data_IF_400023058988
#
_entry.id   IF_400023058988
#
_cell.length_a   1.000
_cell.length_b   1.000
_cell.length_c   1.000
_cell.angle_alpha   90.00
_cell.angle_beta   90.00
_cell.angle_gamma   90.00
#
_symmetry.space_group_name_H-M   'P 1'
#
loop_
_entity.id
_entity.type
_entity.pdbx_description
1 polymer ?
#
# COMPACT_ATOMS: atom_id res chain seq x y z
N UNK A 1 54.01 -12.38 -6.77
CA UNK A 1 53.39 -12.22 -6.70
C UNK A 1 52.55 -13.57 -6.03
N UNK A 2 52.02 -13.27 -4.87
CA UNK A 2 51.49 -14.59 -3.93
C UNK A 2 50.47 -13.72 -3.38
N UNK A 3 49.49 -15.01 -4.10
CA UNK A 3 48.11 -14.48 -3.93
C UNK A 3 47.48 -14.62 -2.18
N UNK A 4 47.44 -14.12 -1.15
CA UNK A 4 47.16 -14.45 0.00
C UNK A 4 45.84 -14.33 0.29
N UNK A 5 44.67 -15.46 -0.17
CA UNK A 5 43.59 -16.06 -0.28
C UNK A 5 42.97 -15.76 1.78
N UNK A 6 42.67 -14.77 2.15
CA UNK A 6 42.47 -15.05 3.57
C UNK A 6 41.96 -16.12 3.77
N UNK A 7 42.08 -17.40 3.92
CA UNK A 7 41.08 -18.66 4.26
C UNK A 7 40.17 -18.08 5.60
N UNK A 8 39.13 -18.06 5.34
CA UNK A 8 37.18 -17.55 6.42
C UNK A 8 37.76 -18.98 7.35
N UNK A 9 37.60 -18.36 8.60
CA UNK A 9 37.83 -19.40 9.98
C UNK A 9 36.92 -20.69 9.73
N UNK A 10 36.53 -21.66 10.23
CA UNK A 10 35.78 -22.49 10.25
C UNK A 10 34.40 -22.14 11.05
N UNK A 11 34.67 -20.85 11.70
CA UNK A 11 33.00 -20.71 12.11
C UNK A 11 32.37 -19.62 11.72
N UNK A 12 33.63 -18.98 10.31
CA UNK A 12 33.09 -17.59 9.86
C UNK A 12 32.19 -18.93 8.33
N UNK A 13 32.66 -20.06 8.04
CA UNK A 13 32.22 -20.68 7.02
C UNK A 13 30.68 -20.98 7.78
N UNK A 14 30.80 -21.59 8.70
CA UNK A 14 29.31 -22.29 9.36
C UNK A 14 28.26 -21.50 9.72
N UNK A 15 29.03 -20.24 9.96
CA UNK A 15 27.97 -18.76 9.92
C UNK A 15 27.03 -18.80 8.51
N UNK A 16 28.49 -18.63 7.46
CA UNK A 16 27.81 -18.06 6.25
C UNK A 16 26.62 -19.32 5.46
N UNK A 17 26.97 -20.64 6.13
CA UNK A 17 25.99 -21.76 5.76
C UNK A 17 24.96 -21.90 6.35
N UNK A 18 24.59 -21.24 7.68
CA UNK A 18 23.61 -21.13 8.31
C UNK A 18 22.47 -19.98 7.87
N UNK A 19 23.32 -18.62 7.44
CA UNK A 19 22.78 -18.23 6.78
C UNK A 19 21.98 -18.05 5.23
N UNK A 20 23.25 -19.03 4.92
CA UNK A 20 22.46 -19.52 3.00
C UNK A 20 21.43 -20.48 3.17
N UNK A 21 21.37 -21.45 4.06
CA UNK A 21 20.14 -21.92 4.69
C UNK A 21 18.89 -21.16 4.91
N UNK A 22 18.57 -20.21 5.44
CA UNK A 22 18.25 -19.42 6.44
C UNK A 22 17.43 -18.66 5.29
N UNK A 23 18.40 -18.01 4.20
CA UNK A 23 18.06 -17.44 2.98
C UNK A 23 17.20 -17.89 2.25
N UNK A 24 17.60 -19.44 2.15
CA UNK A 24 17.19 -20.59 0.82
C UNK A 24 15.87 -20.91 1.61
N UNK A 25 15.34 -21.21 2.96
CA UNK A 25 14.22 -21.65 3.66
C UNK A 25 13.36 -20.55 3.88
N UNK A 26 13.76 -19.07 3.63
CA UNK A 26 12.57 -18.01 3.35
C UNK A 26 12.54 -17.71 2.18
N UNK A 27 13.55 -18.06 1.14
CA UNK A 27 12.80 -17.85 -0.56
C UNK A 27 12.14 -18.99 -0.82
N UNK A 28 11.81 -20.37 -0.16
CA UNK A 28 11.18 -21.53 -0.57
C UNK A 28 9.55 -21.26 0.26
N UNK A 29 9.68 -20.98 1.66
CA UNK A 29 8.51 -20.50 2.23
C UNK A 29 7.34 -19.10 1.76
N UNK A 30 8.41 -18.45 0.88
CA UNK A 30 7.91 -16.60 0.25
C UNK A 30 7.29 -17.21 -1.01
N UNK A 31 7.87 -18.21 -1.90
CA UNK A 31 7.70 -18.67 -2.99
C UNK A 31 6.28 -19.54 -2.87
N UNK A 32 6.36 -20.89 -1.73
CA UNK A 32 5.00 -21.21 -1.81
C UNK A 32 3.91 -19.99 -1.40
N UNK A 33 4.27 -19.57 -0.46
CA UNK A 33 2.82 -18.66 -0.16
C UNK A 33 2.45 -17.40 -1.38
N UNK A 34 3.19 -17.03 -1.92
CA UNK A 34 2.91 -16.18 -3.67
C UNK A 34 2.36 -17.15 -4.30
N UNK A 35 2.63 -18.44 -4.36
CA UNK A 35 2.02 -19.86 -5.52
C UNK A 35 0.69 -19.82 -5.06
N UNK A 36 0.29 -19.94 -3.42
CA UNK A 36 -0.44 -19.86 -3.46
C UNK A 36 -1.73 -18.97 -3.13
N UNK A 37 -1.03 -17.55 -2.64
CA UNK A 37 -1.95 -16.36 -2.78
C UNK A 37 -2.44 -15.90 -4.46
N UNK A 38 -1.66 -15.88 -5.62
CA UNK A 38 -1.71 -15.50 -6.90
C UNK A 38 -3.06 -17.04 -7.63
N UNK A 39 -2.78 -17.92 -6.76
CA UNK A 39 -3.89 -19.37 -7.48
C UNK A 39 -5.31 -18.63 -6.78
N UNK A 40 -5.58 -18.09 -5.26
CA UNK A 40 -6.81 -17.85 -4.77
C UNK A 40 -7.29 -16.59 -5.63
N UNK A 41 -6.36 -15.51 -5.73
CA UNK A 41 -6.49 -14.20 -6.62
C UNK A 41 -6.91 -14.57 -7.83
N UNK A 42 -6.21 -15.77 -8.54
CA UNK A 42 -6.96 -15.77 -9.99
C UNK A 42 -8.18 -16.62 -10.11
N UNK A 43 -8.27 -17.39 -9.23
CA UNK A 43 -9.58 -17.90 -9.02
C UNK A 43 -11.10 -17.19 -8.62
N UNK A 44 -10.82 -16.37 -7.82
CA UNK A 44 -11.73 -15.28 -7.66
C UNK A 44 -11.67 -14.35 -8.91
N UNK A 45 -10.37 -13.50 -9.40
CA UNK A 45 -10.69 -12.83 -10.41
C UNK A 45 -11.65 -13.62 -11.65
N UNK A 46 -11.51 -14.99 -12.03
CA UNK A 46 -11.72 -16.11 -13.05
C UNK A 46 -13.52 -15.87 -12.64
N UNK A 47 -13.82 -15.96 -11.20
CA UNK A 47 -15.40 -15.66 -11.09
C UNK A 47 -15.98 -14.94 -11.06
N UNK A 48 -15.26 -13.49 -11.00
CA UNK A 48 -16.30 -12.37 -11.25
C UNK A 48 -16.09 -11.80 -12.44
N UNK A 49 -14.92 -12.21 -13.15
CA UNK A 49 -15.04 -11.87 -14.77
C UNK A 49 -16.25 -12.71 -15.66
N UNK A 50 -16.38 -14.14 -15.05
CA UNK A 50 -17.22 -15.02 -15.51
C UNK A 50 -18.80 -14.74 -15.19
N UNK A 51 -19.07 -14.40 -14.27
CA UNK A 51 -20.68 -13.71 -13.82
C UNK A 51 -20.85 -12.60 -14.57
N UNK A 52 -19.52 -11.49 -14.78
CA UNK A 52 -19.97 -10.31 -15.75
C UNK A 52 -20.50 -10.47 -17.14
N UNK A 53 -19.24 -11.49 -17.59
CA UNK A 53 -20.03 -11.62 -18.94
C UNK A 53 -21.02 -12.55 -19.55
N UNK A 54 -21.08 -13.41 -18.28
CA UNK A 54 -22.93 -14.16 -18.69
C UNK A 54 -23.60 -13.63 -18.77
N UNK A 55 -24.06 -12.30 -17.54
CA UNK A 55 -24.94 -11.68 -17.53
C UNK A 55 -25.14 -10.40 -18.98
N UNK A 56 -24.03 -10.12 -19.47
CA UNK A 56 -24.08 -8.78 -20.14
C UNK A 56 -24.26 -9.67 -22.26
N UNK A 57 -23.07 -10.27 -22.11
CA UNK A 57 -22.81 -11.10 -23.59
C UNK A 57 -24.47 -12.06 -24.14
N UNK A 58 -24.42 -13.10 -23.25
CA UNK A 58 -24.94 -14.14 -23.75
C UNK A 58 -26.36 -14.30 -24.21
N UNK A 59 -26.96 -13.36 -22.89
CA UNK A 59 -28.04 -13.03 -23.14
C UNK A 59 -28.67 -12.27 -24.21
N UNK A 60 -28.10 -11.93 -24.49
CA UNK A 60 -27.99 -11.02 -26.15
C UNK A 60 -27.92 -11.65 -27.47
N UNK A 61 -26.63 -12.00 -27.03
CA UNK A 61 -26.49 -12.83 -28.28
C UNK A 61 -27.72 -14.11 -28.92
N UNK A 62 -27.64 -14.34 -27.73
CA UNK A 62 -28.83 -15.84 -27.83
C UNK A 62 -29.97 -15.90 -27.80
N UNK A 63 -30.54 -14.21 -27.48
CA UNK A 63 -31.72 -13.77 -28.14
C UNK A 63 -32.19 -13.77 -29.89
N UNK A 64 -30.71 -13.37 -30.02
CA UNK A 64 -31.17 -12.85 -31.24
C UNK A 64 -30.63 -14.34 -32.08
N UNK A 65 -29.42 -15.09 -32.05
CA UNK A 65 -29.42 -16.09 -32.86
C UNK A 65 -30.47 -17.09 -32.75
N UNK A 66 -31.69 -17.18 -31.49
CA UNK A 66 -32.80 -17.80 -31.39
C UNK A 66 -33.97 -17.14 -32.52
N UNK A 67 -34.38 -15.82 -32.67
CA UNK A 67 -35.09 -15.38 -33.62
C UNK A 67 -34.78 -15.49 -34.87
N UNK A 68 -33.34 -15.81 -34.98
CA UNK A 68 -33.28 -15.85 -36.72
C UNK A 68 -33.09 -17.17 -36.74
N UNK A 69 -32.78 -18.43 -35.68
CA UNK A 69 -32.61 -20.08 -36.23
C UNK A 69 -35.02 -20.58 -35.85
N UNK A 70 -35.78 -19.70 -35.37
CA UNK A 70 -36.76 -20.28 -35.24
C UNK A 70 -37.40 -19.97 -36.79
N UNK A 71 -37.13 -18.84 -37.82
CA UNK A 71 -37.82 -18.27 -38.41
C UNK A 71 -37.18 -19.38 -40.00
N UNK A 72 -36.97 -20.62 -40.00
CA UNK A 72 -36.55 -21.05 -40.96
C UNK A 72 -37.36 -22.24 -41.13
N UNK A 73 -37.52 -22.98 -39.93
CA UNK A 73 -37.97 -24.85 -40.01
C UNK A 73 -39.38 -24.99 -38.98
N UNK A 74 -40.44 -23.91 -39.34
CA UNK A 74 -41.45 -24.29 -38.65
C UNK A 74 -43.01 -25.37 -39.47
N UNK A 75 -42.47 -25.35 -41.10
CA UNK A 75 -42.83 -26.01 -41.58
C UNK A 75 -42.63 -27.81 -41.98
N UNK A 76 -42.75 -28.54 -40.54
CA UNK A 76 -43.57 -30.20 -41.16
C UNK A 76 -43.35 -30.35 -39.39
N UNK A 77 -44.71 -31.00 -39.17
CA UNK A 77 -45.18 -31.49 -38.14
C UNK A 77 -44.51 -32.56 -37.40
N UNK A 78 -44.57 -32.54 -36.02
CA UNK A 78 -44.68 -33.90 -35.13
C UNK A 78 -43.68 -34.90 -35.03
N UNK A 79 -42.52 -34.42 -34.25
CA UNK A 79 -41.96 -35.03 -33.70
C UNK A 79 -40.95 -34.22 -32.51
N UNK A 80 -41.29 -32.60 -32.92
CA UNK A 80 -40.20 -31.86 -33.27
C UNK A 80 -39.58 -30.93 -31.47
N UNK A 81 -40.35 -31.64 -30.93
CA UNK A 81 -39.94 -30.76 -29.35
C UNK A 81 -38.62 -31.57 -28.39
N UNK A 82 -38.67 -32.89 -28.90
CA UNK A 82 -37.49 -33.30 -28.49
C UNK A 82 -36.21 -33.16 -29.03
N UNK A 83 -36.59 -33.61 -30.12
CA UNK A 83 -35.62 -33.53 -31.08
C UNK A 83 -35.07 -31.79 -30.85
N UNK A 84 -35.90 -30.47 -31.23
CA UNK A 84 -35.72 -29.58 -30.82
C UNK A 84 -34.75 -29.57 -29.49
N UNK A 85 -35.09 -29.98 -28.54
CA UNK A 85 -34.64 -29.84 -27.08
C UNK A 85 -33.11 -30.71 -26.96
N UNK A 86 -33.13 -31.52 -27.74
CA UNK A 86 -31.88 -31.84 -28.15
C UNK A 86 -30.40 -31.35 -28.69
N UNK A 87 -31.28 -30.72 -29.92
CA UNK A 87 -30.50 -29.82 -30.62
C UNK A 87 -30.26 -28.42 -30.08
N UNK A 88 -30.88 -27.85 -29.12
CA UNK A 88 -30.86 -26.58 -28.59
C UNK A 88 -29.64 -27.25 -27.09
N UNK A 89 -29.70 -28.28 -26.65
CA UNK A 89 -28.67 -28.90 -25.70
C UNK A 89 -27.51 -29.13 -26.12
N UNK A 90 -27.23 -29.67 -27.11
CA UNK A 90 -26.27 -29.81 -28.39
C UNK A 90 -25.33 -28.77 -28.75
N UNK A 91 -26.26 -27.62 -29.45
CA UNK A 91 -25.59 -26.46 -29.87
C UNK A 91 -25.47 -25.63 -28.36
N UNK A 92 -26.34 -25.65 -27.51
CA UNK A 92 -25.76 -25.19 -26.63
C UNK A 92 -24.47 -25.33 -25.68
N UNK A 93 -24.35 -26.51 -25.68
CA UNK A 93 -22.96 -27.18 -25.29
C UNK A 93 -21.37 -26.73 -26.27
N UNK A 94 -22.11 -27.46 -27.23
CA UNK A 94 -20.74 -26.70 -28.11
C UNK A 94 -20.48 -25.87 -28.23
N UNK A 95 -21.46 -24.56 -28.27
CA UNK A 95 -21.33 -22.97 -27.94
C UNK A 95 -20.31 -22.98 -26.66
N UNK A 96 -20.55 -22.74 -25.73
CA UNK A 96 -20.61 -22.75 -24.05
C UNK A 96 -18.97 -23.57 -24.36
N UNK A 97 -18.26 -24.83 -24.80
CA UNK A 97 -17.44 -25.33 -24.54
C UNK A 97 -15.88 -24.60 -25.82
N UNK A 98 -16.70 -24.36 -27.02
CA UNK A 98 -16.08 -23.48 -27.73
C UNK A 98 -15.83 -21.74 -27.10
N UNK A 99 -16.49 -21.61 -26.53
CA UNK A 99 -16.25 -20.19 -26.37
C UNK A 99 -15.21 -19.80 -25.06
N UNK A 100 -15.86 -21.17 -24.13
CA UNK A 100 -14.41 -21.04 -22.80
C UNK A 100 -13.00 -21.18 -23.05
N UNK A 101 -13.28 -22.28 -24.73
CA UNK A 101 -11.86 -22.58 -24.70
C UNK A 101 -10.81 -20.85 -25.48
N UNK A 102 -11.66 -20.49 -26.51
CA UNK A 102 -11.25 -19.36 -27.07
C UNK A 102 -10.83 -18.33 -25.84
N UNK A 103 -11.72 -17.99 -25.01
CA UNK A 103 -11.91 -17.06 -23.61
C UNK A 103 -10.09 -17.22 -22.90
N UNK A 104 -10.34 -18.57 -22.45
CA UNK A 104 -8.79 -19.36 -21.64
C UNK A 104 -7.97 -18.78 -22.37
N UNK A 105 -7.96 -19.26 -24.15
CA UNK A 105 -6.56 -19.27 -24.76
C UNK A 105 -6.51 -17.41 -24.45
N UNK A 106 -6.92 -16.60 -24.89
CA UNK A 106 -6.97 -15.08 -24.93
C UNK A 106 -6.41 -14.53 -23.76
N UNK A 107 -7.41 -15.14 -22.64
CA UNK A 107 -6.97 -14.85 -21.01
C UNK A 107 -5.59 -15.30 -21.02
N UNK A 108 -4.91 -16.27 -21.26
CA UNK A 108 -3.53 -16.85 -20.79
C UNK A 108 -2.62 -16.03 -21.34
N UNK A 109 -3.18 -15.42 -22.48
CA UNK A 109 -1.84 -14.87 -23.61
C UNK A 109 -2.21 -13.27 -23.13
N UNK A 110 -3.32 -12.73 -22.53
CA UNK A 110 -3.04 -11.46 -21.93
C UNK A 110 -2.12 -11.42 -20.55
N UNK A 111 -3.02 -12.36 -20.08
CA UNK A 111 -1.91 -12.54 -18.69
C UNK A 111 -0.32 -12.80 -18.64
N UNK A 112 -0.25 -13.35 -19.54
CA UNK A 112 1.67 -13.71 -20.27
C UNK A 112 2.18 -12.62 -20.06
N UNK A 113 1.28 -11.92 -21.39
CA UNK A 113 1.93 -10.38 -21.73
C UNK A 113 2.49 -9.44 -20.37
N UNK A 114 1.33 -9.31 -20.28
CA UNK A 114 0.50 -8.06 -18.85
C UNK A 114 2.10 -8.46 -17.71
N UNK A 115 2.16 -9.91 -17.20
CA UNK A 115 3.17 -10.25 -16.40
C UNK A 115 4.69 -9.89 -16.97
N UNK A 116 4.58 -10.49 -18.24
CA UNK A 116 6.30 -10.00 -18.65
C UNK A 116 6.26 -8.19 -18.60
N UNK A 117 5.37 -7.48 -18.81
CA UNK A 117 5.51 -6.29 -19.07
C UNK A 117 5.69 -5.68 -17.50
N UNK A 118 5.30 -6.25 -16.72
CA UNK A 118 5.67 -5.72 -14.99
C UNK A 118 6.57 -6.22 -14.51
N UNK A 119 7.11 -7.47 -15.12
CA UNK A 119 8.69 -8.21 -14.94
C UNK A 119 9.55 -7.22 -15.53
N UNK A 120 9.75 -6.30 -16.70
CA UNK A 120 10.42 -5.62 -17.20
C UNK A 120 10.18 -4.22 -16.62
N UNK A 121 9.25 -3.74 -15.94
CA UNK A 121 9.18 -2.48 -15.24
C UNK A 121 9.85 -2.72 -13.98
N UNK A 122 9.51 -3.63 -12.89
CA UNK A 122 9.99 -3.82 -11.70
C UNK A 122 11.71 -4.08 -11.71
N UNK A 123 12.25 -4.70 -13.34
CA UNK A 123 13.81 -4.56 -13.28
C UNK A 123 14.50 -3.58 -13.32
N UNK A 124 13.51 -3.22 -14.42
CA UNK A 124 14.78 -1.34 -14.37
C UNK A 124 14.24 -0.39 -13.39
N UNK A 125 12.62 -0.69 -12.78
CA UNK A 125 13.74 0.46 -11.31
C UNK A 125 14.06 -0.34 -10.46
N UNK A 126 14.71 -1.57 -10.15
CA UNK A 126 15.66 -2.07 -9.43
C UNK A 126 17.08 -1.86 -9.95
N UNK A 127 17.58 -1.88 -10.99
CA UNK A 127 18.22 -1.02 -11.83
C UNK A 127 18.60 -0.07 -11.67
N UNK A 128 17.54 1.06 -11.78
CA UNK A 128 18.05 2.26 -10.67
C UNK A 128 18.20 2.34 -9.60
N UNK A 129 17.33 1.86 -9.00
CA UNK A 129 17.74 1.77 -7.30
C UNK A 129 19.07 1.28 -7.18
N UNK A 130 19.97 0.20 -8.00
CA UNK A 130 21.30 -0.29 -7.83
C UNK A 130 22.32 0.65 -8.26
N UNK A 131 21.68 1.32 -9.26
CA UNK A 131 22.75 2.38 -9.95
C UNK A 131 22.55 3.57 -8.29
N UNK A 132 21.69 4.17 -7.80
CA UNK A 132 21.78 5.19 -6.84
C UNK A 132 22.17 4.68 -5.75
N UNK A 133 21.97 3.66 -5.30
CA UNK A 133 23.08 2.84 -4.26
C UNK A 133 24.93 2.90 -4.29
N UNK A 134 24.63 2.70 -5.71
CA UNK A 134 26.38 2.45 -6.28
C UNK A 134 27.09 3.89 -6.02
N UNK A 135 26.35 5.10 -6.56
CA UNK A 135 26.88 6.59 -6.63
C UNK A 135 26.86 7.29 -4.80
N UNK A 136 25.85 6.36 -4.27
CA UNK A 136 25.99 6.92 -2.67
C UNK A 136 27.30 6.09 -2.18
N UNK A 137 27.40 4.80 -2.03
CA UNK A 137 28.57 4.06 -1.59
C UNK A 137 29.81 5.09 -2.48
N UNK A 138 30.20 5.45 -3.57
CA UNK A 138 30.94 5.69 -3.54
C UNK A 138 30.95 7.13 -2.92
N UNK A 139 30.10 7.89 -2.91
CA UNK A 139 30.32 9.17 -2.26
C UNK A 139 30.78 8.89 -0.74
N UNK A 140 30.01 8.10 0.19
CA UNK A 140 30.62 7.64 1.11
C UNK A 140 32.17 7.19 1.37
N UNK A 141 32.65 6.60 0.12
CA UNK A 141 33.83 6.50 0.29
C UNK A 141 35.02 7.51 -0.10
N UNK A 142 34.53 8.35 -0.67
CA UNK A 142 35.33 9.74 -1.42
C UNK A 142 35.43 10.37 0.27
N UNK A 143 34.18 10.39 0.83
CA UNK A 143 34.34 11.01 2.02
C UNK A 143 35.12 10.79 3.27
N UNK A 144 35.12 9.37 3.66
CA UNK A 144 36.16 8.60 4.32
C UNK A 144 37.59 8.40 3.61
N UNK A 145 37.90 8.69 2.72
CA UNK A 145 38.99 8.65 2.17
C UNK A 145 40.15 10.76 2.43
N UNK A 146 38.95 11.36 2.44
CA UNK A 146 38.75 12.66 3.10
C UNK A 146 39.46 12.80 4.16
N UNK A 147 38.58 12.08 4.75
CA UNK A 147 38.79 12.19 6.43
C UNK A 147 39.91 11.28 6.97
N UNK A 148 40.14 10.26 6.26
CA UNK A 148 41.77 9.62 6.29
C UNK A 148 42.65 10.45 6.19
N UNK A 149 42.96 11.38 5.06
CA UNK A 149 43.67 12.26 4.64
C UNK A 149 43.83 13.25 5.79
N UNK A 150 42.97 14.03 6.05
CA UNK A 150 43.01 14.70 7.21
C UNK A 150 43.56 14.40 8.40
N UNK A 151 43.22 13.29 9.31
CA UNK A 151 43.53 12.40 9.97
C UNK A 151 45.05 12.28 9.99
N UNK A 152 45.92 11.70 8.43
CA UNK A 152 46.91 11.81 8.48
C UNK A 152 47.59 12.93 8.10
N UNK A 153 47.76 14.50 7.48
CA UNK A 153 47.81 15.24 7.78
C UNK A 153 48.30 15.78 9.56
N UNK A 154 47.16 15.81 10.12
CA UNK A 154 46.86 16.18 11.47
C UNK A 154 47.88 15.20 12.53
N UNK A 155 48.12 13.66 12.13
CA UNK A 155 49.35 13.30 12.87
C UNK A 155 50.35 13.52 12.12
N UNK A 156 50.94 14.18 10.95
CA UNK A 156 52.25 14.36 10.34
C UNK A 156 52.29 15.87 11.11
N UNK A 157 51.48 16.71 12.10
CA UNK A 157 51.48 17.92 11.96
C UNK A 157 51.91 17.79 13.66
N UNK A 158 51.42 16.89 14.17
CA UNK A 158 51.40 16.02 15.91
C UNK A 158 52.96 15.99 15.63
N UNK A 159 53.41 15.13 14.73
CA UNK A 159 54.91 14.32 14.73
C UNK A 159 55.99 16.08 14.99
N UNK A 160 55.80 16.55 13.57
CA UNK A 160 56.54 17.31 13.56
C UNK A 160 56.18 18.75 14.90
N UNK A 161 55.31 19.28 15.46
CA UNK A 161 54.91 19.78 16.73
C UNK A 161 56.01 18.73 18.15
N UNK A 162 55.78 18.02 17.91
CA UNK A 162 56.72 16.44 19.38
C UNK A 162 58.23 16.53 18.89
N UNK A 163 58.53 16.69 17.71
CA UNK A 163 59.62 16.75 17.34
C UNK A 163 60.59 18.44 17.54
N UNK A 164 60.15 19.00 17.37
CA UNK A 164 60.51 20.88 17.57
C UNK A 164 60.33 20.68 19.61
N UNK A 165 59.11 20.05 19.95
CA UNK A 165 58.87 19.74 21.78
C UNK A 165 59.98 19.30 22.25
N UNK A 166 61.57 18.46 21.35
CA UNK A 166 62.01 18.02 21.93
C UNK A 166 63.42 18.51 22.82
N UNK A 167 63.83 19.90 22.19
CA UNK A 167 64.49 20.73 21.93
C UNK A 167 64.14 21.51 23.20
N UNK A 168 63.42 21.36 24.27
CA UNK A 168 62.66 22.21 24.83
C UNK A 168 62.34 21.64 26.35
N UNK A 169 62.69 22.20 27.75
CA UNK A 169 62.81 21.87 28.89
C UNK A 169 61.30 20.81 29.39
N UNK A 170 61.19 19.69 30.10
CA UNK A 170 60.26 18.72 30.27
C UNK A 170 58.71 19.71 30.89
N UNK A 171 59.02 20.49 31.25
CA UNK A 171 57.63 20.92 32.39
C UNK A 171 56.78 21.84 31.23
N UNK A 172 57.45 22.36 30.03
CA UNK A 172 57.16 23.02 28.93
C UNK A 172 55.95 21.94 28.21
N UNK A 173 56.66 20.94 28.15
CA UNK A 173 55.95 19.90 27.64
C UNK A 173 55.06 19.14 27.97
N UNK A 174 54.73 18.70 29.39
CA UNK A 174 53.45 18.37 29.97
C UNK A 174 52.28 19.51 29.65
N UNK A 175 52.66 20.55 30.19
CA UNK A 175 51.68 21.51 30.02
C UNK A 175 51.02 22.25 28.69
N UNK A 176 52.13 21.97 27.05
CA UNK A 176 51.48 21.74 26.18
C UNK A 176 50.61 20.58 25.53
N UNK A 177 51.21 19.61 26.39
CA UNK A 177 50.37 18.69 25.56
C UNK A 177 49.01 18.28 26.45
N UNK A 178 48.65 18.82 27.81
CA UNK A 178 47.12 18.98 28.24
C UNK A 178 46.76 20.12 27.76
N UNK A 179 47.47 21.19 27.21
CA UNK A 179 46.63 22.58 26.87
C UNK A 179 45.83 21.82 25.31
N UNK A 180 46.69 21.07 24.39
CA UNK A 180 46.54 20.20 23.15
C UNK A 180 45.03 19.63 23.01
N UNK A 181 45.31 18.70 24.78
CA UNK A 181 44.38 17.80 24.76
C UNK A 181 43.09 18.66 25.28
N UNK A 182 43.38 19.40 25.83
CA UNK A 182 42.14 20.89 26.22
C UNK A 182 41.35 21.15 25.19
N UNK A 183 42.21 21.49 23.96
CA UNK A 183 41.89 21.79 22.73
C UNK A 183 40.89 20.86 21.83
N UNK A 184 41.82 20.38 21.63
CA UNK A 184 40.81 18.97 21.19
C UNK A 184 39.49 18.54 21.67
N UNK A 185 39.42 18.72 23.04
CA UNK A 185 38.19 18.06 23.96
C UNK A 185 37.11 19.02 23.47
N UNK A 186 37.56 20.31 23.54
CA UNK A 186 36.56 21.60 22.81
C UNK A 186 36.25 21.55 21.53
N UNK A 187 36.86 21.07 20.35
CA UNK A 187 36.97 21.11 18.99
C UNK A 187 35.93 20.09 18.95
N UNK A 188 36.44 19.00 19.65
CA UNK A 188 35.18 17.70 20.01
C UNK A 188 33.80 18.11 20.73
N UNK A 189 33.56 18.66 21.83
CA UNK A 189 32.70 19.53 21.91
C UNK A 189 31.42 20.28 21.00
N UNK A 190 32.46 21.33 20.21
CA UNK A 190 31.63 22.12 20.02
C UNK A 190 31.47 21.58 18.42
N UNK A 191 32.39 20.27 17.50
CA UNK A 191 31.47 19.77 16.30
C UNK A 191 30.11 18.75 16.96
N UNK A 192 30.68 18.10 17.95
CA UNK A 192 28.95 17.57 18.42
C UNK A 192 27.74 18.56 19.07
N UNK A 193 28.23 19.97 19.53
CA UNK A 193 26.98 20.95 18.83
C UNK A 193 26.73 21.20 17.86
N UNK A 194 27.80 21.46 17.25
CA UNK A 194 27.41 21.57 15.88
C UNK A 194 26.54 20.67 14.82
N UNK A 195 26.65 19.39 15.21
CA UNK A 195 25.72 18.33 14.52
C UNK A 195 24.69 18.19 15.45
N UNK A 196 24.60 18.35 16.44
CA UNK A 196 23.07 18.76 17.04
C UNK A 196 22.27 19.75 16.74
N UNK A 197 22.70 21.22 16.39
CA UNK A 197 21.86 22.19 15.78
C UNK A 197 21.91 22.22 14.19
N UNK A 198 22.71 20.80 13.68
CA UNK A 198 22.50 20.32 11.92
C UNK A 198 21.33 19.84 12.36
N UNK A 199 21.31 18.43 12.97
CA UNK A 199 20.02 17.48 13.58
C UNK A 199 18.45 18.58 13.50
N UNK A 200 19.04 19.54 14.96
CA UNK A 200 17.36 20.50 15.29
C UNK A 200 17.26 21.75 13.90
N UNK A 201 17.76 22.10 13.37
CA UNK A 201 17.44 22.57 11.32
C UNK A 201 17.16 21.55 10.54
N UNK A 202 17.25 20.53 10.49
CA UNK A 202 16.65 19.52 9.92
C UNK A 202 15.66 18.99 10.21
N UNK A 203 15.44 19.34 11.47
CA UNK A 203 13.95 18.74 12.13
C UNK A 203 13.16 20.08 11.98
N UNK A 204 13.51 20.75 12.08
CA UNK A 204 12.71 22.07 11.61
C UNK A 204 12.31 22.44 10.35
N UNK A 205 13.61 22.24 9.70
CA UNK A 205 13.12 22.04 8.21
C UNK A 205 12.13 21.37 7.63
N UNK A 206 12.49 20.16 8.30
CA UNK A 206 10.98 18.93 7.64
C UNK A 206 10.08 19.27 8.19
N UNK A 207 9.77 20.06 9.71
CA UNK A 207 8.53 20.77 10.39
C UNK A 207 8.08 21.53 9.15
N UNK A 208 8.86 23.13 8.37
CA UNK A 208 8.64 23.96 7.93
C UNK A 208 8.35 23.62 6.46
N UNK A 209 8.97 22.26 5.46
CA UNK A 209 8.30 21.74 4.59
C UNK A 209 7.41 20.82 4.97
N UNK A 210 6.87 20.41 5.84
CA UNK A 210 5.30 20.27 6.14
C UNK A 210 4.66 21.39 6.08
N UNK A 211 5.36 22.45 6.64
CA UNK A 211 3.89 23.69 6.71
C UNK A 211 4.05 24.44 5.39
N UNK A 212 5.08 24.17 4.02
CA UNK A 212 5.23 25.62 3.32
C UNK A 212 4.67 24.49 1.41
N UNK A 213 3.81 23.01 1.88
CA UNK A 213 2.88 22.94 0.87
C UNK A 213 1.32 23.38 0.73
N UNK A 214 0.98 23.93 -0.04
CA UNK A 214 -0.40 24.09 -0.22
C UNK A 214 -1.55 23.42 -0.39
N UNK A 215 -2.08 23.31 0.71
CA UNK A 215 -3.11 22.63 1.02
C UNK A 215 -3.22 21.25 0.41
N UNK A 216 -4.32 20.33 0.24
CA UNK A 216 -4.74 18.91 0.36
C UNK A 216 -5.18 18.80 -1.49
N UNK A 217 -3.96 18.13 -2.12
CA UNK A 217 -4.47 18.18 -3.97
C UNK A 217 -5.80 17.31 -4.15
N UNK A 218 -6.39 17.58 -5.51
CA UNK A 218 -7.57 16.81 -5.90
C UNK A 218 -7.20 15.24 -6.25
N UNK A 219 -5.91 15.29 -6.98
CA UNK A 219 -5.40 14.02 -6.45
C UNK A 219 -5.46 12.75 -5.29
N UNK A 220 -4.73 13.72 -4.01
CA UNK A 220 -4.74 13.26 -3.07
C UNK A 220 -6.42 13.05 -2.27
N UNK A 221 -7.01 13.94 -2.59
CA UNK A 221 -8.60 13.54 -2.15
C UNK A 221 -8.98 12.31 -2.37
N UNK A 222 -8.90 12.43 -3.72
CA UNK A 222 -9.73 10.96 -4.81
C UNK A 222 -8.79 9.35 -3.96
N UNK A 223 -7.18 9.61 -4.11
CA UNK A 223 -6.48 8.26 -3.61
C UNK A 223 -6.87 8.30 -1.94
N UNK A 224 -6.91 9.10 -0.89
CA UNK A 224 -7.58 8.64 0.30
C UNK A 224 -9.07 8.17 0.44
N UNK A 225 -9.91 8.64 -0.75
CA UNK A 225 -11.48 8.36 -1.21
C UNK A 225 -11.29 6.89 -1.26
N UNK A 226 -10.35 6.26 -2.29
CA UNK A 226 -9.84 5.01 -3.01
C UNK A 226 -9.97 4.25 -2.25
N UNK A 227 -8.64 4.33 -1.05
CA UNK A 227 -8.37 3.84 -0.14
C UNK A 227 -9.34 3.64 1.46
N UNK A 228 -10.22 4.81 1.66
CA UNK A 228 -11.48 4.68 2.45
C UNK A 228 -12.09 3.64 1.84
N UNK A 229 -12.52 3.81 0.44
CA UNK A 229 -13.51 2.48 0.04
C UNK A 229 -13.17 1.08 -0.18
N UNK A 230 -11.77 1.26 -0.64
CA UNK A 230 -11.19 -0.67 -0.14
C UNK A 230 -11.31 -0.80 1.14
N UNK A 231 -10.83 -0.16 2.18
CA UNK A 231 -10.98 -0.35 3.51
C UNK A 231 -12.56 -0.96 4.07
N UNK A 232 -13.55 -0.04 3.30
CA UNK A 232 -15.33 -0.45 3.59
C UNK A 232 -15.20 -1.98 3.26
N UNK A 233 -14.67 -2.55 1.97
CA UNK A 233 -14.82 -3.74 1.62
C UNK A 233 -14.06 -4.62 1.85
N UNK A 234 -13.30 -4.47 2.50
CA UNK A 234 -12.43 -4.99 3.45
C UNK A 234 -13.12 -5.61 4.61
N UNK A 235 -13.49 -4.47 5.30
CA UNK A 235 -14.63 -4.66 6.41
C UNK A 235 -15.84 -5.53 6.02
N UNK A 236 -16.58 -5.15 4.56
CA UNK A 236 -17.82 -6.03 4.74
C UNK A 236 -17.56 -7.63 3.98
N UNK A 237 -16.09 -7.39 3.58
CA UNK A 237 -16.20 -8.81 3.85
C UNK A 237 -15.91 -9.71 4.83
N UNK A 238 -14.91 -9.21 5.75
CA UNK A 238 -14.61 -9.52 6.43
C UNK A 238 -16.20 -9.72 7.57
N UNK A 239 -16.95 -9.31 7.76
CA UNK A 239 -18.08 -8.80 8.46
C UNK A 239 -19.17 -9.89 7.55
N UNK A 240 -19.69 -10.19 6.62
CA UNK A 240 -20.33 -11.22 6.00
C UNK A 240 -19.79 -12.78 6.42
N UNK A 241 -18.48 -13.26 6.66
CA UNK A 241 -18.19 -13.96 7.03
C UNK A 241 -18.31 -14.75 8.46
N UNK A 242 -19.48 -13.82 8.92
CA UNK A 242 -20.42 -13.80 10.39
C UNK A 242 -21.66 -13.51 10.31
N UNK A 243 -22.10 -12.84 9.89
CA UNK A 243 -23.57 -11.84 9.41
C UNK A 243 -24.46 -12.58 8.10
N UNK A 244 -24.94 -12.43 7.76
CA UNK A 244 -26.05 -12.41 6.53
C UNK A 244 -25.85 -10.95 5.57
N UNK A 245 -25.88 -11.58 4.45
CA UNK A 245 -25.57 -10.31 3.65
C UNK A 245 -26.66 -9.30 4.22
N UNK A 246 -27.88 -9.44 4.57
CA UNK A 246 -29.18 -8.20 5.17
C UNK A 246 -28.50 -7.34 5.72
N UNK A 247 -28.27 -8.23 7.14
CA UNK A 247 -27.75 -7.68 8.69
C UNK A 247 -26.22 -6.47 8.04
N UNK A 248 -25.16 -7.30 7.30
CA UNK A 248 -23.79 -6.33 6.60
C UNK A 248 -24.83 -5.18 5.85
N UNK A 249 -25.34 -5.37 5.27
CA UNK A 249 -25.92 -3.99 4.55
C UNK A 249 -26.66 -3.57 5.68
N UNK A 250 -27.45 -3.47 6.33
CA UNK A 250 -28.27 -3.22 7.88
C UNK A 250 -27.12 -1.98 8.39
N UNK A 251 -26.53 -2.74 8.98
CA UNK A 251 -25.06 -2.12 9.39
C UNK A 251 -24.56 -0.87 8.50
N UNK A 252 -24.12 -1.44 7.26
CA UNK A 252 -23.49 -0.66 6.61
C UNK A 252 -24.22 0.90 6.09
N UNK A 253 -25.78 0.22 6.05
CA UNK A 253 -26.89 1.35 5.77
C UNK A 253 -27.35 2.62 7.12
N UNK A 254 -27.36 2.31 8.01
CA UNK A 254 -27.98 2.21 9.58
C UNK A 254 -26.50 3.77 10.06
N UNK A 255 -25.55 2.94 9.98
CA UNK A 255 -24.19 3.81 10.25
C UNK A 255 -23.83 5.04 9.44
N UNK A 256 -24.27 4.61 7.87
CA UNK A 256 -23.95 5.89 7.33
C UNK A 256 -25.08 6.90 7.55
N UNK A 257 -26.40 6.54 8.20
CA UNK A 257 -27.36 7.73 8.18
C UNK A 257 -26.98 8.77 9.57
N UNK A 258 -26.71 7.55 10.43
CA UNK A 258 -26.12 8.07 11.73
C UNK A 258 -24.95 9.50 11.98
N UNK A 259 -23.55 8.54 10.95
CA UNK A 259 -22.84 9.37 10.32
C UNK A 259 -23.33 10.98 9.47
N UNK A 260 -24.36 10.83 8.74
CA UNK A 260 -24.72 11.76 8.32
C UNK A 260 -25.48 12.58 8.96
N UNK A 261 -26.02 12.55 9.62
CA UNK A 261 -26.94 13.53 11.08
C UNK A 261 -25.72 14.16 11.94
N UNK A 262 -24.49 14.12 11.88
CA UNK A 262 -23.35 14.21 12.78
C UNK A 262 -22.74 15.20 11.20
N UNK A 263 -22.46 14.80 9.86
CA UNK A 263 -21.66 15.59 9.01
C UNK A 263 -22.69 16.02 8.02
N UNK A 264 -23.62 16.79 8.16
CA UNK A 264 -24.44 16.74 6.90
C UNK A 264 -23.89 17.45 5.53
N UNK A 265 -23.26 18.71 5.69
CA UNK A 265 -22.73 19.35 5.03
C UNK A 265 -22.12 18.46 3.89
N UNK A 266 -21.14 17.37 4.60
CA UNK A 266 -20.13 16.37 3.92
C UNK A 266 -20.39 15.23 3.32
N UNK A 267 -21.92 14.56 3.78
CA UNK A 267 -22.43 13.29 3.55
C UNK A 267 -24.13 13.69 2.60
N UNK A 268 -24.23 14.64 2.38
CA UNK A 268 -25.52 15.47 1.74
C UNK A 268 -25.71 14.45 0.95
N UNK A 269 -26.79 13.57 1.07
CA UNK A 269 -26.53 12.44 -0.41
C UNK A 269 -25.84 11.98 -1.31
N UNK A 270 -24.75 11.59 -0.46
CA UNK A 270 -23.63 10.58 -0.57
C UNK A 270 -24.15 9.07 -0.83
N UNK A 271 -25.40 8.78 0.01
CA UNK A 271 -25.86 7.40 0.02
C UNK A 271 -27.07 7.18 -1.24
N UNK A 272 -26.52 7.85 -2.49
CA UNK A 272 -27.02 8.12 -3.63
C UNK A 272 -27.23 8.46 -4.58
N UNK A 273 -27.17 7.51 -6.06
CA UNK A 273 -26.26 7.73 -7.23
C UNK A 273 -26.92 8.67 -8.01
N UNK A 274 -26.53 9.31 -9.18
CA UNK A 274 -26.60 10.37 -10.20
C UNK A 274 -28.47 10.48 -10.36
N UNK A 275 -28.77 9.23 -10.31
CA UNK A 275 -30.33 8.80 -10.41
C UNK A 275 -31.39 8.64 -9.25
N UNK A 276 -30.85 9.07 -8.52
CA UNK A 276 -31.31 8.91 -7.22
C UNK A 276 -31.70 7.66 -6.28
N UNK A 277 -30.87 6.84 -6.99
CA UNK A 277 -31.18 5.02 -5.83
C UNK A 277 -30.57 4.87 -5.01
N UNK A 278 -30.12 4.31 -4.20
CA UNK A 278 -29.61 4.04 -3.32
C UNK A 278 -28.24 3.15 -3.52
N UNK A 279 -27.25 3.90 -3.13
CA UNK A 279 -26.12 2.80 -2.77
C UNK A 279 -25.90 1.80 -2.52
N UNK A 280 -25.47 0.79 -3.34
CA UNK A 280 -25.75 -1.03 -2.93
C UNK A 280 -24.57 -0.80 -1.58
N UNK A 281 -25.07 -1.70 -0.64
CA UNK A 281 -23.87 -2.24 0.59
C UNK A 281 -24.34 -1.23 1.31
N UNK A 282 -24.98 0.19 1.07
CA UNK A 282 -24.93 1.16 2.12
C UNK A 282 -22.88 1.88 1.83
N UNK A 283 -22.70 2.05 -0.09
CA UNK A 283 -21.35 2.56 0.18
C UNK A 283 -21.45 3.93 -0.25
N UNK A 284 -20.68 4.58 -0.24
CA UNK A 284 -20.55 6.22 -0.43
C UNK A 284 -20.40 6.14 -1.91
N UNK A 285 -21.03 7.36 -2.58
CA UNK A 285 -20.76 7.89 -3.95
C UNK A 285 -19.80 8.93 -3.09
N UNK A 286 -18.48 8.69 -4.23
CA UNK A 286 -17.57 9.35 -3.98
C UNK A 286 -17.29 10.79 -4.93
N UNK A 287 -17.77 10.90 -5.51
CA UNK A 287 -18.21 12.01 -6.66
C UNK A 287 -18.57 13.13 -5.53
N UNK A 288 -20.11 12.42 -5.06
CA UNK A 288 -20.36 13.61 -4.72
C UNK A 288 -20.06 13.82 -3.16
N UNK A 289 -19.50 13.24 -2.45
CA UNK A 289 -18.69 13.69 -1.54
C UNK A 289 -17.35 14.51 -1.89
N UNK A 290 -16.65 14.52 -2.55
CA UNK A 290 -15.63 15.44 -3.09
C UNK A 290 -16.99 16.83 -3.88
N UNK A 291 -17.87 16.84 -4.25
CA UNK A 291 -18.43 18.07 -4.47
C UNK A 291 -18.74 18.67 -3.87
N UNK A 292 -19.61 18.30 -2.49
CA UNK A 292 -19.83 18.33 -1.40
C UNK A 292 -18.87 19.31 -0.33
N UNK A 293 -17.56 18.57 -0.07
CA UNK A 293 -16.59 19.33 0.54
C UNK A 293 -16.12 20.10 -0.15
N UNK A 294 -16.15 20.25 -2.01
CA UNK A 294 -15.38 21.68 -2.24
C UNK A 294 -16.53 22.41 -1.97
N UNK A 295 -17.71 22.53 -2.36
CA UNK A 295 -18.87 23.33 -1.64
C UNK A 295 -18.95 23.64 -0.53
N UNK A 296 -18.06 23.29 0.29
CA UNK A 296 -18.01 23.77 2.02
C UNK A 296 -17.88 25.28 1.93
N UNK A 297 -17.89 26.09 3.03
CA UNK A 297 -18.04 27.34 3.22
C UNK A 297 -16.63 27.72 4.09
N UNK A 298 -15.63 27.32 3.19
CA UNK A 298 -14.10 27.63 4.07
C UNK A 298 -13.27 28.39 2.73
N UNK A 299 -12.19 28.81 3.45
CA UNK A 299 -11.99 29.66 2.73
C UNK A 299 -10.88 29.09 1.56
N UNK A 300 -9.92 27.87 2.55
CA UNK A 300 -8.61 27.39 2.16
C UNK A 300 -8.92 25.93 2.32
N UNK A 301 -8.29 25.34 0.91
CA UNK A 301 -8.47 23.34 0.79
C UNK A 301 -8.17 23.01 2.48
N UNK A 302 -7.29 23.73 3.16
CA UNK A 302 -6.76 23.37 4.92
C UNK A 302 -7.75 23.29 5.27
N UNK A 303 -8.90 23.98 5.73
CA UNK A 303 -9.79 23.90 6.09
C UNK A 303 -11.06 22.97 6.08
N UNK A 304 -11.33 22.21 4.96
CA UNK A 304 -11.96 21.69 3.87
C UNK A 304 -12.21 20.06 4.22
N UNK A 305 -10.54 19.95 3.90
CA UNK A 305 -10.15 18.20 4.08
C UNK A 305 -10.10 17.72 5.25
N UNK A 306 -9.90 18.96 6.50
CA UNK A 306 -10.10 18.29 7.83
C UNK A 306 -11.36 17.75 8.36
N UNK A 307 -12.44 18.40 7.73
CA UNK A 307 -14.23 18.29 7.65
C UNK A 307 -14.19 17.19 6.78
N UNK A 308 -13.66 16.99 5.69
CA UNK A 308 -14.18 15.32 4.96
C UNK A 308 -13.30 14.08 5.52
N UNK A 309 -12.48 14.36 6.40
CA UNK A 309 -11.75 13.10 7.04
C UNK A 309 -12.38 12.99 7.97
N UNK A 310 -13.13 13.77 9.05
CA UNK A 310 -13.48 13.72 10.56
C UNK A 310 -15.30 13.05 9.91
N UNK A 311 -15.81 12.96 8.94
CA UNK A 311 -16.94 12.51 8.21
C UNK A 311 -17.07 11.36 7.98
N UNK A 312 -15.37 11.45 7.29
CA UNK A 312 -14.96 9.55 6.96
C UNK A 312 -14.83 8.88 8.66
N UNK A 313 -14.25 9.24 9.26
CA UNK A 313 -13.99 8.90 10.31
C UNK A 313 -15.24 8.49 10.83
N UNK A 314 -16.33 9.65 10.73
CA UNK A 314 -17.72 9.20 11.92
C UNK A 314 -18.11 7.98 10.73
N UNK A 315 -17.97 7.96 9.73
CA UNK A 315 -18.45 6.07 9.30
C UNK A 315 -17.91 4.98 9.64
N UNK A 316 -16.98 4.93 10.19
CA UNK A 316 -15.95 4.21 10.52
C UNK A 316 -16.27 3.77 12.25
N UNK A 317 -16.85 5.24 13.02
CA UNK A 317 -16.82 4.66 14.02
C UNK A 317 -18.31 4.14 14.21
N UNK A 318 -19.26 4.67 13.78
CA UNK A 318 -20.65 4.30 13.47
C UNK A 318 -20.75 3.06 12.87
N UNK A 319 -20.08 2.40 12.00
CA UNK A 319 -19.62 0.86 11.45
C UNK A 319 -19.85 -0.09 12.76
N UNK A 320 -18.43 0.60 13.34
CA UNK A 320 -17.70 -0.19 14.49
C UNK A 320 -19.09 -0.49 15.51
N UNK A 321 -19.38 0.95 15.66
CA UNK A 321 -20.67 0.62 17.34
C UNK A 321 -21.94 -0.09 16.58
N UNK A 322 -22.10 -0.10 15.07
CA UNK A 322 -23.25 -0.83 14.88
C UNK A 322 -22.47 -2.69 15.15
N UNK A 323 -21.46 -3.23 14.31
CA UNK A 323 -21.11 -4.15 14.98
C UNK A 323 -21.40 -4.78 16.56
N UNK A 324 -20.42 -3.73 17.19
CA UNK A 324 -20.78 -3.78 18.38
C UNK A 324 -21.82 -4.59 19.09
N UNK A 325 -22.86 -3.47 18.78
CA UNK A 325 -24.23 -3.90 18.90
C UNK A 325 -24.85 -5.28 18.50
N UNK A 326 -24.52 -5.59 17.04
CA UNK A 326 -24.63 -6.98 16.54
C UNK A 326 -24.06 -8.01 16.77
N UNK A 327 -22.49 -7.81 17.59
CA UNK A 327 -22.04 -8.96 18.40
C UNK A 327 -21.59 -8.75 19.14
N UNK A 328 -20.07 -8.67 19.16
CA UNK A 328 -19.19 -8.05 20.63
C UNK A 328 -18.67 -6.77 20.29
N UNK A 329 -17.61 -6.67 22.19
CA UNK A 329 -16.28 -6.13 21.57
C UNK A 329 -15.06 -6.01 21.64
N UNK A 330 -15.31 -7.36 21.72
CA UNK A 330 -14.09 -8.17 21.10
C UNK A 330 -14.32 -8.73 19.45
N UNK A 331 -15.20 -9.02 19.27
CA UNK A 331 -15.36 -8.93 17.62
C UNK A 331 -15.23 -7.85 16.79
N UNK A 332 -15.89 -6.68 17.23
CA UNK A 332 -15.61 -5.12 16.93
C UNK A 332 -13.99 -5.08 16.98
N UNK A 333 -13.50 -5.44 17.77
CA UNK A 333 -11.99 -5.05 18.09
C UNK A 333 -11.04 -5.94 16.68
N UNK A 334 -11.32 -7.21 17.04
CA UNK A 334 -10.82 -8.05 16.14
C UNK A 334 -11.30 -7.70 14.27
N UNK A 335 -12.20 -7.13 14.09
CA UNK A 335 -12.58 -7.06 12.89
C UNK A 335 -11.77 -5.45 12.67
N UNK A 336 -12.03 -4.58 13.60
CA UNK A 336 -11.15 -3.29 13.36
C UNK A 336 -9.67 -3.30 12.91
N UNK A 337 -9.05 -4.38 13.27
CA UNK A 337 -7.69 -4.84 13.56
C UNK A 337 -7.36 -5.90 12.48
N UNK A 338 -7.93 -6.74 12.11
CA UNK A 338 -8.01 -7.03 10.70
C UNK A 338 -7.86 -6.18 9.47
N UNK A 339 -8.69 -5.43 9.70
CA UNK A 339 -9.16 -4.46 8.63
C UNK A 339 -8.12 -3.64 8.65
N UNK A 340 -7.41 -2.67 9.80
CA UNK A 340 -6.56 -2.08 9.50
C UNK A 340 -4.94 -2.89 8.81
N UNK A 341 -4.41 -3.93 9.37
CA UNK A 341 -3.87 -5.16 8.60
C UNK A 341 -3.62 -5.45 6.82
N UNK A 342 -5.10 -5.80 6.63
CA UNK A 342 -5.20 -5.98 5.88
C UNK A 342 -4.51 -4.57 4.77
N UNK A 343 -5.07 -3.17 5.11
CA UNK A 343 -5.07 -1.93 4.62
C UNK A 343 -3.85 -1.75 4.71
N UNK A 344 -3.37 -1.61 5.34
CA UNK A 344 -1.60 -1.01 5.69
C UNK A 344 -0.85 -2.64 4.70
N UNK A 345 -1.07 -3.53 4.50
CA UNK A 345 -0.36 -4.47 3.22
C UNK A 345 -1.04 -4.18 1.66
N UNK A 346 -2.15 -3.96 1.89
CA UNK A 346 -2.53 -3.07 0.51
C UNK A 346 -1.80 -2.01 -0.02
N UNK A 347 -1.91 -1.11 1.11
CA UNK A 347 -1.61 0.64 0.66
C UNK A 347 -0.05 0.11 0.75
N UNK A 348 1.29 -0.66 0.92
CA UNK A 348 2.40 -0.68 0.69
C UNK A 348 2.71 -1.52 -0.67
N UNK A 349 1.31 -2.39 -0.95
CA UNK A 349 1.54 -3.13 -1.74
C UNK A 349 1.07 -2.27 -3.49
N UNK A 350 0.07 -1.39 -3.01
CA UNK A 350 -0.26 -0.28 -4.70
C UNK A 350 0.85 0.63 -4.45
N UNK A 351 1.81 0.80 -3.51
CA UNK A 351 2.63 2.19 -3.30
C UNK A 351 2.10 3.73 -3.16
N UNK A 352 1.19 3.73 -2.68
CA UNK A 352 0.23 4.86 -2.41
C UNK A 352 1.25 5.74 -1.13
N UNK A 353 1.46 7.11 -1.41
CA UNK A 353 2.33 7.66 -0.90
C UNK A 353 2.00 7.61 0.86
N UNK A 354 3.37 7.72 1.15
CA UNK A 354 3.41 7.72 2.60
C UNK A 354 2.62 9.10 3.52
N UNK A 355 2.75 10.03 2.93
CA UNK A 355 1.29 11.27 2.91
C UNK A 355 0.06 10.63 3.17
N UNK A 356 -0.67 9.94 1.96
CA UNK A 356 -1.56 9.97 2.00
C UNK A 356 -2.36 8.68 3.25
N UNK A 357 -1.26 7.93 3.30
CA UNK A 357 -0.88 6.52 3.59
C UNK A 357 -0.68 6.99 5.65
N UNK A 358 -0.04 8.14 6.03
CA UNK A 358 -0.13 8.47 7.21
C UNK A 358 -1.46 9.22 7.58
N UNK A 359 -2.22 9.92 6.81
CA UNK A 359 -2.83 10.97 6.81
C UNK A 359 -4.94 9.65 6.92
N UNK A 360 -4.41 8.75 6.24
CA UNK A 360 -5.71 8.03 6.29
C UNK A 360 -5.64 7.10 7.39
N UNK A 361 -4.79 6.35 8.31
CA UNK A 361 -4.42 5.48 9.43
C UNK A 361 -4.61 6.78 10.76
N UNK A 362 -4.28 7.76 10.60
CA UNK A 362 -3.99 8.51 12.12
C UNK A 362 -5.51 9.42 11.78
N UNK A 363 -5.95 10.27 10.71
CA UNK A 363 -7.00 10.92 10.49
C UNK A 363 -8.40 10.18 10.68
N UNK A 364 -8.57 9.43 9.93
CA UNK A 364 -9.38 8.41 9.10
C UNK A 364 -9.94 6.94 9.88
N UNK A 365 -9.16 5.96 9.74
CA UNK A 365 -8.77 4.70 10.90
C UNK A 365 -9.34 4.93 12.02
N UNK A 366 -10.37 4.51 12.75
CA UNK A 366 -10.84 4.86 14.28
C UNK A 366 -9.40 4.26 14.79
N UNK A 367 -9.45 4.93 16.19
CA UNK A 367 -8.24 3.94 17.36
C UNK A 367 -8.65 3.17 17.76
N UNK A 368 -8.34 1.56 17.24
CA UNK A 368 -9.05 0.74 18.03
C UNK A 368 -7.94 0.12 19.05
N UNK A 369 -7.54 0.90 19.82
CA UNK A 369 -6.97 0.63 21.00
C UNK A 369 -7.83 0.74 22.50
N UNK A 370 -8.09 0.02 23.09
CA UNK A 370 -9.12 -0.01 24.36
C UNK A 370 -9.08 0.88 25.08
N UNK A 371 -9.44 2.34 25.47
CA UNK A 371 -9.27 3.00 26.62
C UNK A 371 -9.19 4.56 26.29
N UNK A 372 -8.93 5.18 24.82
CA UNK A 372 -8.95 6.48 23.98
C UNK A 372 -10.93 6.98 23.90
N UNK A 373 -10.88 6.65 24.94
CA UNK A 373 -12.07 7.82 25.72
C UNK A 373 -11.93 8.52 26.73
#
# INVERSE_FOLDING_TARGET
MDDNLKKLSDEEEALLREFEEERSRARSSMNTDIREELKQELAEQVKESMEMEMKGGVEQQVKQAFESAVDIEVEKALSVEDMKKQIEAEVRKKIEDETRERLKKEMEENIRKEVEEREKGKKDELLKKIQAFKYLEDEMRQEQEKDAKEKEKLIEELKQKESALKETDPALREKLKEELKKELEEERLRKKEELLRKIETAKEQSKKEESNKPGFSQNEKVTILQIFEESQNVMNSILSARLSKKEVDSVFYDALLRALDRHPAVLKRVMYDKTGNPMPGGMLNTSRLIANTDMLEAKDEEQRAPKMFEALRAVFEERLAMIEKLTSADIRNKIALDTLNHMKKSMSRKGYGIKTESIFIKQIFPSVLPGAR
#
